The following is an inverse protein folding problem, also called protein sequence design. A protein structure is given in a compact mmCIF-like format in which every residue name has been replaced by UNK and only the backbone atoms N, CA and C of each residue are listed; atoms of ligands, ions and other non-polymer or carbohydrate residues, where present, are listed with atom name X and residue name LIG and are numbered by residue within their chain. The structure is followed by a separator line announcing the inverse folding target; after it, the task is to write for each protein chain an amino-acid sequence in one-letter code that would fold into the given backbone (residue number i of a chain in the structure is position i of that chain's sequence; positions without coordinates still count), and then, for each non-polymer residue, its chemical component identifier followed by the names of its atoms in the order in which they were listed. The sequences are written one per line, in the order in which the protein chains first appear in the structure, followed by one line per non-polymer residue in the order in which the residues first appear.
data_IF_031302249260
#
_entry.id   IF_031302249260
#
_cell.length_a   1.000
_cell.length_b   1.000
_cell.length_c   1.000
_cell.angle_alpha   90.00
_cell.angle_beta   90.00
_cell.angle_gamma   90.00
#
_symmetry.space_group_name_H-M   'P 1'
#
loop_
_entity.id
_entity.type
_entity.pdbx_description
1 polymer ?
#
# COMPACT_ATOMS: atom_id res chain seq x y z
N UNK A 1 2.18 -28.93 -24.28
CA UNK A 1 1.07 -29.49 -23.31
C UNK A 1 1.29 -28.57 -21.69
N UNK A 2 2.39 -28.28 -21.50
CA UNK A 2 2.64 -27.49 -20.66
C UNK A 2 1.83 -25.95 -20.48
N UNK A 3 2.10 -25.30 -22.02
CA UNK A 3 1.59 -24.19 -22.10
C UNK A 3 0.09 -23.65 -22.32
N UNK A 4 -0.69 -25.20 -22.91
CA UNK A 4 -1.91 -24.97 -22.59
C UNK A 4 -2.40 -25.12 -21.03
N UNK A 5 -1.90 -25.44 -20.63
CA UNK A 5 -2.21 -25.61 -19.41
C UNK A 5 -2.20 -24.64 -18.13
N UNK A 6 -1.00 -23.68 -18.41
CA UNK A 6 -0.95 -22.23 -17.35
C UNK A 6 -1.87 -20.86 -18.24
N UNK A 7 -1.97 -21.34 -19.64
CA UNK A 7 -2.99 -20.61 -20.22
C UNK A 7 -4.34 -20.80 -19.87
N UNK A 8 -5.24 -21.34 -18.72
CA UNK A 8 -6.42 -21.68 -18.30
C UNK A 8 -7.05 -21.31 -17.25
N UNK A 9 -6.06 -21.03 -16.30
CA UNK A 9 -5.79 -20.28 -14.91
C UNK A 9 -4.84 -19.22 -14.85
N UNK A 10 -4.73 -17.85 -15.10
CA UNK A 10 -3.69 -17.02 -14.21
C UNK A 10 -4.05 -17.07 -12.83
N UNK A 11 -4.93 -17.47 -12.30
CA UNK A 11 -5.54 -17.93 -10.86
C UNK A 11 -4.48 -18.57 -10.37
N UNK A 12 -4.23 -19.89 -10.97
CA UNK A 12 -2.84 -20.96 -10.17
C UNK A 12 -1.96 -20.14 -10.04
N UNK A 13 -1.14 -19.15 -10.85
CA UNK A 13 -0.12 -18.50 -10.98
C UNK A 13 0.28 -17.64 -9.85
N UNK A 14 -1.34 -16.72 -9.72
CA UNK A 14 -1.21 -16.31 -8.12
C UNK A 14 -1.44 -16.76 -6.61
N UNK A 15 -2.11 -17.73 -6.94
CA UNK A 15 -2.00 -18.50 -5.71
C UNK A 15 -0.70 -19.69 -5.09
N UNK A 16 0.04 -19.50 -5.96
CA UNK A 16 1.11 -20.44 -6.11
C UNK A 16 2.49 -18.99 -5.75
N UNK A 17 2.22 -18.25 -6.08
CA UNK A 17 3.28 -16.86 -5.79
C UNK A 17 2.74 -16.70 -4.09
N UNK A 18 1.21 -16.70 -4.12
CA UNK A 18 0.92 -16.29 -2.35
C UNK A 18 1.41 -17.01 -1.60
N UNK A 19 1.04 -18.61 -1.99
CA UNK A 19 1.76 -19.50 -0.67
C UNK A 19 3.15 -19.43 -0.65
N UNK A 20 4.06 -19.70 -1.81
CA UNK A 20 5.60 -18.77 -1.62
C UNK A 20 5.81 -18.18 -0.32
N UNK A 21 5.05 -16.60 -0.74
CA UNK A 21 4.88 -15.68 -0.14
C UNK A 21 4.30 -15.94 1.71
N UNK A 22 3.50 -16.57 1.34
CA UNK A 22 3.32 -17.34 2.93
C UNK A 22 4.11 -18.21 3.41
N UNK A 23 4.68 -18.92 2.98
CA UNK A 23 5.76 -19.79 3.10
C UNK A 23 7.14 -19.20 3.76
N UNK A 24 7.69 -18.04 3.15
CA UNK A 24 8.96 -17.54 3.65
C UNK A 24 8.38 -16.55 4.59
N UNK A 25 7.14 -15.49 4.85
CA UNK A 25 6.98 -14.91 6.02
C UNK A 25 6.62 -15.73 6.91
N UNK A 26 5.89 -16.99 7.08
CA UNK A 26 6.15 -17.66 8.24
C UNK A 26 7.16 -18.25 8.23
N UNK A 27 8.29 -18.64 7.75
CA UNK A 27 9.73 -18.84 8.52
C UNK A 27 10.23 -18.40 8.61
N UNK A 28 10.48 -16.78 8.30
CA UNK A 28 11.13 -15.80 9.11
C UNK A 28 10.20 -15.69 10.56
N UNK A 29 8.72 -15.74 10.79
CA UNK A 29 8.10 -15.54 12.12
C UNK A 29 8.60 -16.72 12.69
N UNK A 30 8.73 -18.55 12.40
CA UNK A 30 8.72 -19.19 13.29
C UNK A 30 10.27 -19.04 13.68
N UNK A 31 11.04 -18.57 12.83
CA UNK A 31 12.63 -18.27 13.30
C UNK A 31 13.36 -17.28 13.43
N UNK A 32 12.91 -16.57 14.44
CA UNK A 32 13.61 -15.01 14.74
C UNK A 32 14.95 -14.88 14.86
N UNK A 33 15.47 -15.54 14.06
CA UNK A 33 17.28 -15.29 13.96
C UNK A 33 17.81 -14.61 12.46
N UNK A 34 18.71 -13.86 12.75
CA UNK A 34 19.36 -13.22 11.61
C UNK A 34 19.97 -13.82 10.82
N UNK A 35 20.39 -15.37 10.78
CA UNK A 35 20.83 -16.35 9.50
C UNK A 35 19.53 -16.86 9.27
N UNK A 36 18.42 -16.49 9.47
CA UNK A 36 17.05 -17.15 8.61
C UNK A 36 16.66 -15.90 7.98
N UNK A 37 17.01 -14.74 8.74
CA UNK A 37 16.06 -13.34 8.15
C UNK A 37 16.27 -12.91 6.73
N UNK A 38 17.89 -12.82 6.69
CA UNK A 38 18.59 -12.32 5.64
C UNK A 38 18.13 -13.24 4.45
N UNK A 39 18.77 -14.44 4.37
CA UNK A 39 18.29 -15.69 3.51
C UNK A 39 17.43 -15.94 2.70
N UNK A 40 16.38 -15.91 3.62
CA UNK A 40 14.88 -16.21 3.26
C UNK A 40 14.15 -14.70 2.46
N UNK A 41 14.32 -13.84 3.29
CA UNK A 41 13.97 -12.43 2.83
C UNK A 41 14.43 -12.04 1.56
N UNK A 42 15.52 -12.40 0.88
CA UNK A 42 16.32 -11.98 -0.08
C UNK A 42 15.84 -13.42 -1.06
N UNK A 43 15.97 -14.41 -0.96
CA UNK A 43 15.86 -15.47 -1.89
C UNK A 43 13.74 -15.61 -2.71
N UNK A 44 13.12 -15.01 -1.19
CA UNK A 44 12.12 -13.97 -1.78
C UNK A 44 12.07 -13.08 -2.29
N UNK A 45 12.11 -11.93 -2.13
CA UNK A 45 12.51 -10.82 -3.04
C UNK A 45 12.97 -10.91 -4.55
N UNK A 46 13.88 -12.14 -4.84
CA UNK A 46 14.51 -12.61 -5.76
C UNK A 46 13.59 -13.13 -6.36
N UNK A 47 12.99 -14.60 -6.11
CA UNK A 47 11.82 -15.30 -6.42
C UNK A 47 11.03 -14.61 -7.10
N UNK A 48 9.95 -13.59 -6.25
CA UNK A 48 9.10 -12.23 -6.83
C UNK A 48 9.77 -11.93 -8.39
N UNK A 49 10.48 -11.20 -8.63
CA UNK A 49 11.35 -10.09 -9.69
C UNK A 49 11.55 -11.20 -10.64
N UNK A 50 12.11 -12.25 -10.60
CA UNK A 50 12.13 -13.72 -11.20
C UNK A 50 10.67 -13.77 -11.99
N UNK A 51 9.59 -14.09 -11.22
CA UNK A 51 8.44 -14.08 -11.40
C UNK A 51 7.78 -13.53 -12.24
N UNK A 52 7.90 -12.27 -11.86
CA UNK A 52 7.81 -11.03 -12.16
C UNK A 52 7.83 -10.86 -13.73
N UNK A 53 9.15 -10.79 -14.06
CA UNK A 53 10.11 -11.12 -15.20
C UNK A 53 9.62 -12.24 -16.33
N UNK A 54 9.96 -13.35 -15.99
CA UNK A 54 8.78 -14.80 -16.43
C UNK A 54 7.87 -14.38 -17.00
N UNK A 55 6.93 -13.60 -16.01
CA UNK A 55 5.66 -13.05 -16.61
C UNK A 55 5.28 -12.30 -17.46
N UNK A 56 6.33 -10.82 -17.30
CA UNK A 56 6.57 -9.97 -18.38
C UNK A 56 6.72 -10.55 -19.93
N UNK A 57 7.67 -11.14 -20.08
CA UNK A 57 8.25 -11.74 -21.11
C UNK A 57 7.18 -12.56 -21.64
N UNK A 58 6.38 -12.96 -21.35
CA UNK A 58 5.20 -13.60 -21.76
C UNK A 58 3.99 -13.23 -22.05
N UNK A 59 3.90 -12.54 -21.04
CA UNK A 59 2.35 -12.11 -21.42
C UNK A 59 2.18 -10.33 -21.30
N UNK A 60 3.20 -9.65 -21.64
CA UNK A 60 3.64 -8.19 -21.37
C UNK A 60 2.58 -7.39 -20.76
N UNK A 61 3.44 -6.59 -19.90
CA UNK A 61 2.78 -5.65 -18.50
C UNK A 61 2.44 -4.35 -19.02
N UNK A 62 1.03 -3.66 -18.98
CA UNK A 62 0.85 -2.50 -19.27
C UNK A 62 1.09 -1.78 -17.98
N UNK A 63 1.30 -2.15 -16.32
CA UNK A 63 1.31 -1.34 -15.38
C UNK A 63 2.88 -1.63 -14.84
N UNK A 64 3.22 -1.05 -13.88
CA UNK A 64 4.47 -1.01 -12.93
C UNK A 64 4.07 -1.84 -11.99
N UNK A 65 3.84 -3.11 -12.55
CA UNK A 65 3.26 -3.90 -11.16
C UNK A 65 4.65 -4.41 -10.32
N UNK A 66 5.58 -4.57 -10.86
CA UNK A 66 6.70 -5.04 -10.12
C UNK A 66 6.96 -3.52 -8.81
N UNK A 67 6.65 -2.74 -9.20
CA UNK A 67 6.94 -1.71 -8.16
C UNK A 67 5.63 -1.30 -7.38
N UNK A 68 4.72 -1.95 -7.36
CA UNK A 68 3.30 -2.28 -6.63
C UNK A 68 3.72 -3.21 -5.46
N UNK A 69 4.12 -4.38 -6.06
CA UNK A 69 4.41 -5.53 -5.25
C UNK A 69 6.09 -5.25 -4.69
N UNK A 70 6.86 -4.50 -4.97
CA UNK A 70 7.90 -4.08 -4.37
C UNK A 70 7.47 -3.32 -2.94
N UNK A 71 6.72 -2.05 -3.23
CA UNK A 71 5.52 -1.21 -1.94
C UNK A 71 5.30 -2.03 -1.41
N UNK A 72 4.09 -3.05 -1.38
CA UNK A 72 3.41 -3.71 -0.56
C UNK A 72 4.57 -4.63 -0.01
N UNK A 73 5.20 -5.46 -0.62
CA UNK A 73 6.32 -5.74 0.32
C UNK A 73 6.80 -5.29 1.52
N UNK A 74 7.47 -4.74 1.36
CA UNK A 74 8.35 -3.47 2.18
C UNK A 74 7.27 -2.67 2.74
N UNK A 75 6.26 -2.09 2.74
CA UNK A 75 5.45 -1.45 3.73
C UNK A 75 4.61 -2.91 4.47
N UNK A 76 4.13 -3.57 3.94
CA UNK A 76 3.33 -4.72 4.78
C UNK A 76 4.24 -5.62 5.68
N UNK A 77 5.44 -5.60 5.24
CA UNK A 77 6.34 -6.21 6.35
C UNK A 77 6.89 -5.48 7.55
N UNK A 78 7.35 -3.86 7.16
CA UNK A 78 6.99 -2.94 8.07
C UNK A 78 6.35 -3.42 9.09
N UNK A 79 4.76 -3.23 8.78
CA UNK A 79 3.91 -3.31 9.47
C UNK A 79 4.06 -4.38 10.69
N UNK A 80 4.51 -5.46 10.08
CA UNK A 80 4.61 -7.01 10.62
C UNK A 80 5.66 -6.95 11.74
N UNK A 81 6.53 -6.08 11.60
CA UNK A 81 7.61 -6.24 11.90
C UNK A 81 7.13 -5.30 13.62
N UNK A 82 6.52 -4.66 13.53
CA UNK A 82 5.98 -3.67 14.54
C UNK A 82 4.79 -4.08 15.57
N UNK A 83 4.00 -5.02 15.19
CA UNK A 83 2.80 -5.78 15.73
C UNK A 83 3.57 -6.64 16.50
N UNK A 84 2.84 -7.05 17.71
CA UNK A 84 3.97 -7.35 18.79
C UNK A 84 2.75 -9.58 19.15
N UNK A 85 1.46 -9.29 19.34
CA UNK A 85 0.84 -10.06 19.11
C UNK A 85 0.81 -11.17 18.13
N UNK A 86 1.32 -12.51 18.54
CA UNK A 86 1.17 -13.60 17.42
C UNK A 86 0.37 -13.95 16.51
N UNK A 87 -0.95 -13.84 17.10
CA UNK A 87 -2.18 -14.22 16.38
C UNK A 87 -2.58 -13.01 15.37
N UNK A 88 -1.97 -11.93 15.74
CA UNK A 88 -2.39 -10.70 14.52
C UNK A 88 -1.32 -11.06 13.25
N UNK A 89 -0.10 -11.40 13.92
CA UNK A 89 0.87 -11.42 12.90
C UNK A 89 0.20 -12.53 11.81
N UNK A 90 0.04 -13.38 12.51
CA UNK A 90 -0.31 -14.56 11.52
C UNK A 90 -1.56 -14.64 10.39
N UNK A 91 -2.30 -13.53 11.30
CA UNK A 91 -3.75 -13.02 9.73
C UNK A 91 -2.81 -11.97 8.52
N UNK A 92 -1.81 -11.20 9.72
CA UNK A 92 -0.97 -10.51 8.38
C UNK A 92 -0.19 -11.21 7.67
N UNK A 93 0.24 -12.55 8.19
CA UNK A 93 1.19 -12.62 7.13
C UNK A 93 0.24 -13.49 5.89
N UNK A 94 -1.10 -14.49 6.10
CA UNK A 94 -1.96 -14.59 4.93
C UNK A 94 -2.81 -13.80 4.26
N UNK A 95 -2.96 -12.50 4.78
CA UNK A 95 -3.59 -11.54 4.06
C UNK A 95 -2.31 -10.95 3.34
N UNK A 96 -1.19 -10.70 3.56
CA UNK A 96 0.25 -9.89 2.95
C UNK A 96 0.46 -11.32 1.98
N UNK A 97 0.18 -12.66 1.54
CA UNK A 97 0.48 -13.36 0.68
C UNK A 97 -0.90 -13.55 0.13
N UNK A 98 -1.89 -13.33 0.03
CA UNK A 98 -3.23 -13.08 -0.77
C UNK A 98 -3.57 -11.98 -1.14
N UNK A 99 -2.76 -10.67 -0.86
CA UNK A 99 -2.59 -9.67 -1.29
C UNK A 99 -1.35 -9.53 -2.60
N UNK A 100 -0.09 -10.44 -2.02
CA UNK A 100 0.58 -10.57 -3.34
C UNK A 100 0.16 -11.21 -4.77
N UNK A 101 -0.51 -12.65 -3.53
CA UNK A 101 -1.23 -13.54 -5.28
C UNK A 101 -1.77 -13.10 -5.89
N UNK A 102 -3.00 -12.07 -5.43
CA UNK A 102 -3.84 -11.39 -6.07
C UNK A 102 -3.27 -10.83 -7.27
N UNK A 103 -2.52 -9.34 -6.57
CA UNK A 103 -1.24 -8.73 -7.38
C UNK A 103 -0.81 -9.55 -8.93
N UNK A 104 -0.32 -10.79 -8.50
CA UNK A 104 0.01 -11.03 -9.97
C UNK A 104 -1.09 -11.78 -10.54
N UNK A 105 -2.00 -12.68 -9.99
CA UNK A 105 -3.49 -13.56 -10.61
C UNK A 105 -4.10 -12.44 -11.51
N UNK A 106 -4.38 -11.36 -10.96
CA UNK A 106 -5.14 -10.25 -11.09
C UNK A 106 -4.57 -9.09 -12.60
N UNK A 107 -3.32 -9.23 -12.67
CA UNK A 107 -2.51 -8.53 -13.07
C UNK A 107 -2.45 -9.06 -14.67
N UNK A 108 -2.18 -11.11 -14.63
CA UNK A 108 -2.31 -11.64 -15.81
C UNK A 108 -3.94 -11.68 -16.67
N UNK A 109 -4.94 -11.70 -15.94
CA UNK A 109 -6.30 -11.86 -16.47
C UNK A 109 -6.86 -10.76 -17.91
N UNK A 110 -5.57 -9.47 -17.34
CA UNK A 110 -5.86 -8.20 -18.25
C UNK A 110 -5.47 -7.95 -19.48
N UNK A 111 -4.34 -8.26 -19.85
CA UNK A 111 -3.78 -8.50 -21.00
C UNK A 111 -5.01 -7.98 -22.46
N UNK A 112 -6.03 -9.20 -22.33
CA UNK A 112 -6.92 -8.72 -23.43
C UNK A 112 -8.50 -8.15 -23.37
N UNK A 113 -8.45 -7.79 -21.62
CA UNK A 113 -9.58 -7.27 -21.46
C UNK A 113 -9.71 -5.83 -21.55
N UNK A 114 -10.94 -4.91 -22.48
CA UNK A 114 -11.11 -4.05 -22.23
C UNK A 114 -11.44 -2.70 -21.21
N UNK A 115 -11.41 -1.23 -21.64
CA UNK A 115 -11.52 -0.43 -20.32
C UNK A 115 -12.50 -0.48 -19.22
N UNK A 116 -14.01 -1.53 -19.26
CA UNK A 116 -15.02 -1.82 -18.61
C UNK A 116 -14.62 -2.91 -17.36
N UNK A 117 -13.32 -3.79 -17.25
CA UNK A 117 -12.65 -5.33 -17.07
C UNK A 117 -11.39 -4.53 -15.72
N UNK A 118 -11.01 -3.50 -16.12
CA UNK A 118 -9.88 -2.51 -15.73
C UNK A 118 -10.67 -2.18 -14.40
N UNK A 119 -11.61 -1.59 -14.14
CA UNK A 119 -12.53 -0.96 -12.81
C UNK A 119 -12.08 -1.43 -11.65
N UNK A 120 -12.49 -2.70 -11.20
CA UNK A 120 -12.06 -3.70 -10.29
C UNK A 120 -10.54 -3.29 -9.59
N UNK A 121 -9.66 -4.07 -10.63
CA UNK A 121 -8.50 -4.04 -10.50
C UNK A 121 -7.52 -2.72 -9.73
N UNK A 122 -7.98 -1.39 -10.52
CA UNK A 122 -7.72 0.09 -10.07
C UNK A 122 -8.25 0.31 -8.91
N UNK A 123 -9.41 -0.22 -8.10
CA UNK A 123 -10.08 -0.16 -7.03
C UNK A 123 -9.85 -0.87 -6.19
N UNK A 124 -8.85 -2.35 -5.81
CA UNK A 124 -8.11 -3.38 -5.23
C UNK A 124 -6.95 -2.46 -5.53
N UNK A 125 -6.13 -2.23 -6.24
CA UNK A 125 -4.67 -1.63 -6.54
C UNK A 125 -4.71 -0.11 -5.40
N UNK A 126 -5.59 0.62 -5.69
CA UNK A 126 -5.93 1.73 -4.60
C UNK A 126 -6.17 1.19 -3.28
N UNK A 127 -6.70 -0.07 -2.95
CA UNK A 127 -7.03 0.04 -1.74
C UNK A 127 -5.92 -0.48 -1.18
N UNK A 128 -5.11 -1.32 -1.86
CA UNK A 128 -3.81 -1.68 -1.20
C UNK A 128 -2.54 -0.64 -0.74
N UNK A 129 -2.83 0.51 -2.41
CA UNK A 129 -1.87 1.56 -2.19
C UNK A 129 -2.21 1.78 -0.66
N UNK A 130 -3.85 2.30 -0.67
CA UNK A 130 -3.91 3.34 0.68
C UNK A 130 -3.46 2.25 2.11
N UNK A 131 -3.64 0.54 2.28
CA UNK A 131 -2.76 0.39 3.27
C UNK A 131 -1.20 0.20 3.42
N UNK A 132 -0.78 -0.10 2.15
CA UNK A 132 0.90 0.22 2.02
C UNK A 132 1.19 1.31 2.65
N UNK A 133 0.45 2.38 2.52
CA UNK A 133 0.17 3.76 2.77
C UNK A 133 0.60 3.58 4.88
N UNK A 134 -0.42 3.39 4.99
CA UNK A 134 -1.16 3.17 6.68
C UNK A 134 0.00 1.83 7.56
N UNK A 135 0.45 0.75 6.25
CA UNK A 135 1.22 0.17 7.21
C UNK A 135 2.63 0.71 7.26
N UNK A 136 3.31 1.53 6.29
CA UNK A 136 4.65 2.08 7.03
C UNK A 136 4.33 3.14 7.67
N UNK A 137 3.17 3.84 7.63
CA UNK A 137 3.43 5.10 8.29
C UNK A 137 2.95 4.79 9.72
N UNK A 138 2.60 3.61 10.16
CA UNK A 138 2.31 3.16 11.29
C UNK A 138 3.91 2.54 12.17
N UNK A 139 4.61 2.01 11.43
CA UNK A 139 5.12 1.47 11.35
C UNK A 139 6.52 3.06 11.64
N UNK A 140 6.60 4.04 10.67
CA UNK A 140 7.11 5.01 11.15
C UNK A 140 6.55 5.96 12.68
N UNK A 141 5.48 6.03 12.66
CA UNK A 141 4.99 6.31 14.45
C UNK A 141 5.23 5.32 15.36
N UNK A 142 5.28 4.04 14.98
CA UNK A 142 6.21 3.15 15.77
C UNK A 142 7.43 3.19 16.56
N UNK A 143 8.21 3.03 15.27
CA UNK A 143 9.95 3.78 15.23
C UNK A 143 10.14 5.13 16.07
N UNK A 144 9.27 6.17 15.81
CA UNK A 144 9.63 7.03 16.43
C UNK A 144 9.21 7.74 18.07
N UNK A 145 8.23 6.44 18.32
CA UNK A 145 7.90 5.86 19.97
C UNK A 145 9.26 5.43 20.58
N UNK A 146 9.92 4.72 19.78
CA UNK A 146 10.64 4.09 20.33
C UNK A 146 11.91 4.70 20.84
N UNK A 147 12.18 5.69 19.95
CA UNK A 147 13.61 6.38 19.52
C UNK A 147 13.20 7.78 20.33
N UNK A 148 14.70 8.03 21.69
CA UNK A 148 14.50 8.82 22.45
C UNK A 148 15.30 9.90 21.81
N UNK A 149 15.78 10.34 20.14
CA UNK A 149 16.56 11.15 19.64
C UNK A 149 15.96 11.99 19.10
N UNK A 150 15.58 13.55 19.65
CA UNK A 150 14.78 14.65 18.56
C UNK A 150 14.47 14.23 16.93
N UNK A 151 15.95 13.88 17.09
CA UNK A 151 15.97 14.09 14.93
C UNK A 151 15.19 13.11 14.21
N UNK A 152 15.38 11.71 15.02
CA UNK A 152 14.55 10.60 14.21
C UNK A 152 13.26 10.93 14.02
N UNK A 153 12.16 11.08 14.41
CA UNK A 153 11.19 11.61 14.27
C UNK A 153 10.75 12.33 13.17
N UNK A 154 11.88 13.23 13.11
CA UNK A 154 12.13 14.56 12.23
C UNK A 154 12.04 13.61 10.64
N UNK A 155 13.05 12.94 10.86
CA UNK A 155 13.79 11.67 9.26
C UNK A 155 12.81 11.18 9.06
N UNK A 156 11.98 10.24 9.80
CA UNK A 156 10.65 9.54 9.67
C UNK A 156 9.75 10.52 8.91
N UNK A 157 9.40 11.88 9.83
CA UNK A 157 8.58 12.90 8.88
C UNK A 157 9.09 13.05 7.66
N UNK A 158 10.24 13.34 6.79
CA UNK A 158 10.56 13.46 5.81
C UNK A 158 10.34 12.42 4.66
N UNK A 159 10.93 10.95 5.39
CA UNK A 159 10.61 10.05 4.67
C UNK A 159 9.41 9.33 4.67
N UNK A 160 8.55 9.71 5.97
CA UNK A 160 6.86 9.32 5.51
C UNK A 160 6.18 10.03 4.35
N UNK A 161 6.67 11.83 4.49
CA UNK A 161 6.04 12.64 3.56
C UNK A 161 6.65 12.47 1.62
N UNK A 162 7.91 12.15 2.00
CA UNK A 162 8.75 11.19 0.38
C UNK A 162 7.20 9.76 0.03
N UNK A 163 7.18 9.16 0.48
CA UNK A 163 6.34 8.02 0.73
C UNK A 163 5.58 7.85 0.03
N UNK A 164 4.59 8.62 0.75
CA UNK A 164 3.33 9.33 0.51
C UNK A 164 3.31 9.94 -1.08
N UNK A 165 4.34 10.77 -1.07
CA UNK A 165 4.24 11.24 -2.38
C UNK A 165 4.32 10.24 -3.69
N UNK A 166 5.13 9.28 -3.60
CA UNK A 166 5.61 8.26 -4.77
C UNK A 166 4.25 7.28 -4.44
N UNK A 167 3.55 7.06 -3.52
CA UNK A 167 2.39 6.34 -3.23
C UNK A 167 1.24 7.05 -3.84
N UNK A 168 0.95 8.26 -4.10
CA UNK A 168 -0.02 9.35 -4.68
C UNK A 168 0.54 9.08 -6.23
N UNK A 169 1.68 9.15 -6.83
CA UNK A 169 1.74 9.51 -8.06
C UNK A 169 1.36 7.58 -8.50
N UNK A 170 1.57 7.17 -8.17
CA UNK A 170 1.38 5.64 -8.13
C UNK A 170 0.14 5.59 -8.33
N UNK A 171 -0.88 5.75 -7.15
CA UNK A 171 -2.42 5.90 -7.59
C UNK A 171 -2.91 6.82 -8.46
N UNK A 172 -2.18 7.76 -8.79
CA UNK A 172 -2.90 8.66 -9.91
C UNK A 172 -2.58 7.69 -11.37
N UNK A 173 -1.16 7.40 -11.68
CA UNK A 173 -0.79 6.53 -12.64
C UNK A 173 -1.59 5.29 -13.43
N UNK A 174 -2.92 4.72 -11.72
CA UNK A 174 -3.94 3.86 -12.07
C UNK A 174 -5.01 4.70 -13.22
N UNK A 175 -5.11 5.68 -12.72
CA UNK A 175 -6.32 6.17 -13.18
C UNK A 175 -6.13 7.41 -14.91
N UNK A 176 -5.06 7.78 -14.61
CA UNK A 176 -3.67 8.68 -15.58
C UNK A 176 -3.14 8.51 -16.29
N UNK A 177 -3.09 8.44 -18.08
CA UNK A 177 -1.92 7.51 -18.63
C UNK A 177 -1.33 9.24 -19.26
N UNK A 178 -0.98 9.76 -18.15
CA UNK A 178 0.00 10.81 -18.53
C UNK A 178 1.47 10.71 -18.05
N UNK A 179 2.33 11.59 -18.99
CA UNK A 179 3.60 11.43 -18.43
C UNK A 179 4.21 11.60 -17.06
N UNK A 180 5.07 10.90 -16.17
CA UNK A 180 5.07 11.65 -15.05
C UNK A 180 5.38 13.15 -14.63
N UNK A 181 6.29 13.73 -15.49
CA UNK A 181 6.79 14.77 -15.42
C UNK A 181 5.36 16.01 -14.83
N UNK A 182 4.30 15.54 -15.41
CA UNK A 182 3.20 16.43 -15.17
C UNK A 182 2.64 16.18 -13.93
N UNK A 183 2.95 15.21 -13.00
CA UNK A 183 2.70 15.17 -11.81
C UNK A 183 3.59 15.37 -10.71
N UNK A 184 4.88 15.36 -11.21
CA UNK A 184 5.99 15.61 -10.33
C UNK A 184 5.62 17.02 -9.55
N UNK A 185 5.09 18.28 -9.88
CA UNK A 185 4.61 19.46 -8.96
C UNK A 185 3.77 18.91 -8.08
N UNK A 186 2.22 18.58 -8.54
CA UNK A 186 1.66 17.87 -7.18
C UNK A 186 1.71 16.77 -6.91
N UNK A 187 3.06 16.10 -7.18
CA UNK A 187 3.30 14.53 -5.96
C UNK A 187 4.76 15.70 -4.87
N UNK A 188 4.77 16.76 -4.98
CA UNK A 188 5.81 17.27 -4.18
C UNK A 188 5.02 17.92 -3.77
N UNK A 189 4.10 18.88 -3.75
CA UNK A 189 2.79 19.29 -2.68
C UNK A 189 2.06 18.27 -1.67
N UNK A 190 1.65 17.27 -2.10
CA UNK A 190 1.44 15.91 -1.78
C UNK A 190 2.08 15.74 -0.63
N UNK A 191 3.53 15.74 -1.09
CA UNK A 191 4.92 15.26 -0.03
C UNK A 191 5.19 16.09 1.64
N UNK A 192 4.88 17.37 0.71
CA UNK A 192 4.85 18.17 1.99
C UNK A 192 3.84 18.90 2.78
N UNK A 193 2.24 18.73 1.87
CA UNK A 193 1.09 18.33 2.69
C UNK A 193 1.20 17.29 4.06
N UNK A 194 1.60 16.02 3.60
CA UNK A 194 1.55 15.37 4.22
C UNK A 194 2.60 15.25 5.24
N UNK A 195 4.18 15.54 5.00
CA UNK A 195 5.11 16.13 6.12
C UNK A 195 4.04 16.71 7.33
N UNK A 196 3.96 17.68 6.63
CA UNK A 196 3.20 19.16 7.50
C UNK A 196 2.22 17.88 8.37
N UNK A 197 1.19 17.12 7.79
CA UNK A 197 -0.04 16.66 8.75
C UNK A 197 0.51 15.47 10.08
N UNK A 198 1.54 14.91 8.71
CA UNK A 198 2.71 13.31 10.18
C UNK A 198 2.95 14.51 11.51
N UNK A 199 4.11 15.63 11.06
CA UNK A 199 4.27 16.31 12.09
C UNK A 199 3.33 16.54 13.16
N UNK A 200 2.10 17.38 12.62
CA UNK A 200 0.96 18.16 13.82
C UNK A 200 0.28 16.56 14.02
N UNK A 201 0.18 15.44 13.67
CA UNK A 201 -0.40 14.53 13.60
C UNK A 201 0.16 13.47 14.69
N UNK A 202 1.94 13.59 15.12
CA UNK A 202 2.73 13.19 15.68
C UNK A 202 2.58 13.62 17.44
N UNK A 203 1.63 15.05 17.41
CA UNK A 203 2.21 15.32 18.95
C UNK A 203 0.87 14.80 19.56
N UNK A 204 -0.44 14.85 19.08
CA UNK A 204 -1.96 14.21 19.08
C UNK A 204 -1.27 12.45 20.10
N UNK A 205 -2.01 12.99 21.53
CA UNK A 205 -1.48 11.29 22.43
C UNK A 205 -2.69 10.29 22.13
N UNK A 206 -2.05 9.68 20.69
CA UNK A 206 -2.99 8.33 20.60
C UNK A 206 -1.78 7.25 19.82
N UNK A 207 -2.15 6.20 20.10
CA UNK A 207 -0.99 4.95 19.89
C UNK A 207 -1.20 4.99 18.17
N UNK A 208 0.52 4.90 18.25
CA UNK A 208 0.69 4.66 16.57
C UNK A 208 -0.01 4.21 15.51
N UNK A 209 -0.88 2.95 15.83
CA UNK A 209 -1.80 2.22 14.67
C UNK A 209 -2.73 3.41 14.36
N UNK A 210 -3.56 4.07 15.43
CA UNK A 210 -4.58 5.22 15.60
C UNK A 210 -4.11 6.69 14.59
N UNK A 211 -2.88 6.91 14.75
CA UNK A 211 -1.94 7.99 14.33
C UNK A 211 -1.84 8.00 12.78
N UNK A 212 -1.39 6.39 12.40
CA UNK A 212 -1.19 6.23 10.95
C UNK A 212 -2.51 5.75 10.22
N UNK A 213 -3.57 5.71 10.53
CA UNK A 213 -5.02 5.41 10.34
C UNK A 213 -5.73 7.10 9.81
N UNK A 214 -4.99 7.95 11.11
CA UNK A 214 -5.47 9.37 10.51
C UNK A 214 -4.60 9.71 9.76
N UNK A 215 -3.20 9.73 9.55
CA UNK A 215 -2.70 10.51 8.58
C UNK A 215 -2.99 10.12 7.29
N UNK A 216 -2.98 8.42 6.72
CA UNK A 216 -3.64 7.67 5.52
C UNK A 216 -5.11 7.96 5.17
N UNK A 217 -5.65 8.25 6.26
CA UNK A 217 -7.22 9.14 5.97
C UNK A 217 -7.60 10.51 5.14
N UNK A 218 -6.66 10.80 6.24
CA UNK A 218 -6.78 12.35 5.11
C UNK A 218 -5.97 12.55 3.97
N UNK A 219 -4.39 11.91 3.87
CA UNK A 219 -3.99 11.46 2.51
C UNK A 219 -5.08 11.12 1.33
N UNK A 220 -5.84 9.92 1.91
CA UNK A 220 -6.80 9.21 0.97
C UNK A 220 -8.06 10.34 0.38
N UNK A 221 -8.73 11.32 1.41
CA UNK A 221 -9.28 12.18 1.28
C UNK A 221 -8.87 13.27 -0.15
N UNK A 222 -7.62 13.56 -0.11
CA UNK A 222 -6.54 14.66 -0.85
C UNK A 222 -6.28 13.67 -1.89
N UNK A 223 -6.13 12.09 -1.95
CA UNK A 223 -6.16 11.48 -3.59
C UNK A 223 -7.60 11.75 -4.28
N UNK A 224 -8.57 11.55 -3.83
CA UNK A 224 -9.88 11.76 -3.91
C UNK A 224 -10.01 12.95 -4.56
N UNK A 225 -9.88 14.44 -4.15
CA UNK A 225 -9.83 15.57 -4.32
C UNK A 225 -9.30 16.10 -5.65
N UNK A 226 -7.69 15.22 -5.29
CA UNK A 226 -6.49 15.46 -6.63
C UNK A 226 -7.50 14.68 -7.75
N UNK A 227 -8.06 12.93 -7.92
CA UNK A 227 -8.49 12.69 -9.01
C UNK A 227 -9.75 13.40 -9.59
N UNK A 228 -10.52 14.44 -8.84
CA UNK A 228 -11.53 15.30 -9.67
C UNK A 228 -10.65 16.35 -10.57
N UNK A 229 -9.86 17.08 -9.71
CA UNK A 229 -8.96 18.08 -10.58
C UNK A 229 -8.15 17.74 -12.00
N UNK A 230 -8.01 16.10 -11.67
CA UNK A 230 -7.38 15.54 -13.03
C UNK A 230 -8.36 15.40 -14.33
N UNK A 231 -9.86 15.22 -13.86
CA UNK A 231 -10.65 14.64 -14.60
C UNK A 231 -11.61 15.79 -14.95
N UNK A 232 -11.20 15.83 -16.47
CA UNK A 232 -11.86 17.02 -17.66
C UNK A 232 -13.61 17.12 -17.23
N UNK A 233 -14.29 16.38 -16.43
CA UNK A 233 -15.53 16.48 -16.06
C UNK A 233 -15.94 17.02 -14.58
N UNK A 234 -14.87 17.49 -14.06
CA UNK A 234 -15.15 18.40 -12.87
C UNK A 234 -15.61 17.08 -11.50
N UNK A 235 -16.04 18.05 -10.48
CA UNK A 235 -16.73 17.47 -9.47
C UNK A 235 -18.19 17.35 -9.35
N UNK A 236 -18.82 16.56 -9.39
CA UNK A 236 -20.19 16.84 -9.06
C UNK A 236 -20.53 16.29 -8.14
N UNK A 237 -20.51 17.86 -7.76
CA UNK A 237 -20.91 18.15 -5.98
C UNK A 237 -21.77 17.38 -5.30
N UNK A 238 -23.14 17.36 -6.15
CA UNK A 238 -24.59 16.60 -5.58
C UNK A 238 -24.11 15.29 -5.36
N UNK A 239 -23.58 14.31 -6.15
CA UNK A 239 -23.46 13.22 -5.93
C UNK A 239 -22.36 12.63 -5.12
N UNK A 240 -21.28 14.07 -4.06
CA UNK A 240 -20.19 13.71 -3.55
C UNK A 240 -20.41 14.55 -2.36
N UNK A 241 -21.73 14.62 -1.77
CA UNK A 241 -22.38 15.46 -0.30
C UNK A 241 -22.15 14.46 0.18
N UNK A 242 -22.94 13.46 0.26
CA UNK A 242 -23.42 12.28 0.69
C UNK A 242 -22.15 11.28 1.47
N UNK A 243 -21.31 11.47 0.44
CA UNK A 243 -19.71 10.49 0.36
C UNK A 243 -18.94 11.67 1.94
N UNK A 244 -18.67 12.97 1.56
CA UNK A 244 -18.02 13.82 2.72
C UNK A 244 -18.71 14.02 3.67
N UNK A 245 -20.16 14.02 3.69
CA UNK A 245 -20.64 14.15 4.97
C UNK A 245 -20.58 12.84 6.19
N UNK A 246 -20.98 11.72 5.49
CA UNK A 246 -19.91 10.34 5.88
C UNK A 246 -18.80 10.37 6.38
N UNK A 247 -17.59 11.06 5.44
CA UNK A 247 -16.20 11.27 6.08
C UNK A 247 -16.16 11.80 7.14
N UNK A 248 -17.07 12.67 7.48
CA UNK A 248 -16.68 13.82 8.91
C UNK A 248 -17.48 13.71 9.56
N UNK A 249 -18.61 12.73 9.22
CA UNK A 249 -19.27 11.86 11.00
C UNK A 249 -18.56 10.57 11.59
N UNK A 250 -18.09 9.71 10.39
CA UNK A 250 -16.95 9.20 10.93
C UNK A 250 -16.03 9.61 11.31
N UNK A 251 -15.10 10.44 10.93
CA UNK A 251 -13.91 11.23 11.83
C UNK A 251 -14.15 11.62 12.97
N UNK A 252 -15.55 12.48 13.39
CA UNK A 252 -16.04 12.98 14.62
C UNK A 252 -15.99 11.42 15.21
N UNK A 253 -16.82 10.57 14.73
CA UNK A 253 -17.02 9.48 15.92
C UNK A 253 -15.15 8.76 16.23
N UNK A 254 -14.46 8.64 15.21
CA UNK A 254 -13.25 8.11 15.35
C UNK A 254 -12.64 8.94 16.17
N UNK A 255 -12.50 10.27 16.04
CA UNK A 255 -12.10 11.22 17.37
C UNK A 255 -12.68 11.00 18.80
N UNK A 256 -14.12 11.18 18.98
CA UNK A 256 -15.12 10.88 20.47
C UNK A 256 -14.38 9.66 20.91
N UNK A 257 -14.41 8.32 20.20
CA UNK A 257 -14.14 7.19 20.55
C UNK A 257 -12.49 6.98 20.97
N UNK A 258 -11.57 7.55 20.58
CA UNK A 258 -10.56 7.35 20.66
C UNK A 258 -9.37 8.24 21.68
N UNK A 259 -10.04 9.79 21.53
CA UNK A 259 -9.67 10.63 22.50
C UNK A 259 -10.08 10.18 23.93
N UNK A 260 -10.98 9.54 24.37
CA UNK A 260 -11.49 8.99 25.67
C UNK A 260 -10.40 8.06 26.07
N UNK A 261 -9.81 7.16 25.60
CA UNK A 261 -8.86 6.07 25.80
C UNK A 261 -7.66 6.23 25.89
N UNK A 262 -6.78 7.26 25.99
CA UNK A 262 -5.59 7.39 26.22
C UNK A 262 -5.77 8.55 27.28
#
# INVERSE_FOLDING_TARGET
MLQRLFMQSPTHIGAIIGALSAAALFTVHQFPSLAVFFPVMVSWLVLLILAYWYIDIRFGWKYPLLAYILVTVFSLFSLLSVVERAQIRFVLIVVIAAIVGALYGWGIVRIDAGWKSEKPFRRFASMVLAFDAYALITFFFALSSFTSSPRLPLLFTVLGGLWFAVLSLFMWRLYFRVQVKAFLFWMLIMGVVTMELIWVVHLLPFGYPILGFFVTWVWYVFQLLARFHFTSRGVLWEKQKAFLIANVVLFVLLLWLFVRWV
#
